data_IF_172843210139
#
_entry.id   IF_172843210139
#
_cell.length_a   1.000
_cell.length_b   1.000
_cell.length_c   1.000
_cell.angle_alpha   90.00
_cell.angle_beta   90.00
_cell.angle_gamma   90.00
#
_symmetry.space_group_name_H-M   'P 1'
#
loop_
_entity.id
_entity.type
_entity.pdbx_description
1 polymer ?
#
# COMPACT_ATOMS: atom_id res chain seq x y z
N UNK A 1 -9.63 9.82 17.05
CA UNK A 1 -10.04 10.68 15.89
C UNK A 1 -8.44 11.07 15.78
N UNK A 2 -7.72 10.21 14.82
CA UNK A 2 -6.16 10.60 14.18
C UNK A 2 -6.82 11.80 13.47
N UNK A 3 -5.57 13.28 14.18
CA UNK A 3 -5.45 14.52 13.67
C UNK A 3 -3.83 14.28 12.78
N UNK A 4 -4.49 14.60 11.43
CA UNK A 4 -3.29 14.54 10.66
C UNK A 4 -2.39 16.43 11.57
N UNK A 5 -1.50 16.25 10.97
CA UNK A 5 -0.29 17.81 11.87
C UNK A 5 -1.13 18.75 10.77
N UNK A 6 -1.40 20.14 11.56
CA UNK A 6 -2.12 21.28 10.97
C UNK A 6 -0.23 22.00 10.24
N UNK A 7 0.14 22.20 10.01
CA UNK A 7 1.12 23.16 9.53
C UNK A 7 0.56 24.05 8.50
N UNK A 8 0.93 25.41 8.09
CA UNK A 8 0.18 25.88 6.91
C UNK A 8 0.43 25.71 5.29
N UNK A 9 1.16 24.38 4.96
CA UNK A 9 1.21 24.34 3.68
C UNK A 9 0.58 22.55 3.82
N UNK A 10 -0.23 22.73 2.21
CA UNK A 10 -1.06 21.49 1.82
C UNK A 10 -0.36 20.16 2.15
N UNK A 11 -0.69 19.62 3.43
CA UNK A 11 -0.33 18.05 3.69
C UNK A 11 -0.64 16.67 2.75
N UNK A 12 0.76 16.48 1.49
CA UNK A 12 0.53 15.84 0.60
C UNK A 12 0.85 14.31 0.68
N UNK A 13 -0.12 14.05 0.29
CA UNK A 13 0.21 11.95 0.77
C UNK A 13 0.22 11.53 -0.56
N UNK A 14 1.43 10.34 -0.95
CA UNK A 14 1.19 9.61 -2.14
C UNK A 14 0.54 8.16 -1.91
N UNK A 15 0.01 8.06 -2.80
CA UNK A 15 -0.75 6.85 -2.34
C UNK A 15 -0.54 5.83 -3.69
N UNK A 16 -0.19 4.82 -4.04
CA UNK A 16 -0.46 3.53 -4.82
C UNK A 16 -1.56 3.39 -4.77
N UNK A 17 -2.17 2.50 -6.26
CA UNK A 17 -3.26 1.82 -6.14
C UNK A 17 -4.69 2.34 -5.29
N UNK A 18 -4.54 3.92 -5.71
CA UNK A 18 -5.36 4.54 -5.64
C UNK A 18 -6.79 4.50 -6.50
N UNK A 19 -6.79 4.09 -7.19
CA UNK A 19 -8.09 4.06 -8.40
C UNK A 19 -9.01 3.46 -7.57
N UNK A 20 -8.54 2.12 -6.63
CA UNK A 20 -10.17 1.14 -6.09
C UNK A 20 -9.24 0.38 -4.81
N UNK A 21 -10.24 0.02 -3.92
CA UNK A 21 -9.87 -0.58 -2.75
C UNK A 21 -9.40 0.04 -1.76
N UNK A 22 -8.46 -0.76 -1.50
CA UNK A 22 -8.08 0.43 0.23
C UNK A 22 -7.24 1.77 -0.17
N UNK A 23 -6.74 1.44 -1.50
CA UNK A 23 -5.70 2.84 -1.68
C UNK A 23 -6.77 3.87 -1.67
N UNK A 24 -7.96 3.60 -2.37
CA UNK A 24 -9.18 4.72 -2.93
C UNK A 24 -9.67 5.18 -1.27
N UNK A 25 -9.90 4.17 -0.38
CA UNK A 25 -10.33 4.34 1.27
C UNK A 25 -9.38 5.29 1.80
N UNK A 26 -8.20 4.97 1.80
CA UNK A 26 -7.50 5.67 1.74
C UNK A 26 -6.98 7.24 1.16
N UNK A 27 -7.28 7.46 0.02
CA UNK A 27 -7.45 8.66 -0.72
C UNK A 27 -8.52 9.33 -0.01
N UNK A 28 -10.05 8.70 0.55
CA UNK A 28 -10.99 9.36 0.96
C UNK A 28 -10.48 9.37 2.43
N UNK A 29 -9.88 8.84 3.16
CA UNK A 29 -9.73 9.32 4.81
C UNK A 29 -8.74 10.57 4.42
N UNK A 30 -7.73 10.39 3.33
CA UNK A 30 -6.52 11.23 3.50
C UNK A 30 -7.75 13.27 3.37
N UNK A 31 -8.46 13.19 2.55
CA UNK A 31 -9.24 14.44 2.27
C UNK A 31 -10.34 14.64 3.24
N UNK A 32 -10.75 13.57 4.03
CA UNK A 32 -11.42 13.50 4.98
C UNK A 32 -10.86 14.24 6.61
N UNK A 33 -9.35 14.71 6.63
CA UNK A 33 -8.35 14.82 7.24
C UNK A 33 -7.83 16.22 6.94
N UNK A 34 -7.93 16.97 5.97
CA UNK A 34 -7.72 17.73 5.47
C UNK A 34 -6.20 17.63 4.41
N UNK A 35 -5.63 16.48 4.35
CA UNK A 35 -4.81 16.04 3.21
C UNK A 35 -5.17 16.26 2.19
N UNK A 36 -3.66 16.25 1.12
CA UNK A 36 -3.98 16.21 -0.22
C UNK A 36 -3.34 15.13 -0.44
N UNK A 37 -4.35 13.88 -1.40
CA UNK A 37 -3.57 12.84 -1.91
C UNK A 37 -3.17 12.92 -3.40
N UNK A 38 -2.05 12.31 -3.39
CA UNK A 38 -1.60 12.01 -4.89
C UNK A 38 -1.33 10.82 -5.14
N UNK A 39 -2.00 10.37 -6.25
CA UNK A 39 -1.98 8.90 -6.80
C UNK A 39 -1.48 8.55 -7.53
N UNK A 40 -0.40 7.33 -7.92
CA UNK A 40 -0.11 6.22 -8.59
C UNK A 40 -1.18 5.33 -8.70
N UNK A 41 -1.62 4.70 -10.22
CA UNK A 41 -2.39 4.14 -10.41
C UNK A 41 -2.54 3.29 -11.93
N UNK A 42 -2.56 2.27 -12.42
CA UNK A 42 -2.05 1.84 -13.37
C UNK A 42 -3.86 2.19 -14.55
N UNK A 43 -5.00 2.56 -13.49
CA UNK A 43 -5.81 3.52 -14.11
C UNK A 43 -6.24 4.91 -13.78
N UNK A 44 -6.89 5.52 -14.08
CA UNK A 44 -6.77 6.71 -13.37
C UNK A 44 -8.26 6.59 -12.12
N UNK A 45 -8.08 7.77 -11.32
CA UNK A 45 -9.13 8.00 -10.08
C UNK A 45 -10.47 8.08 -10.56
N UNK A 46 -11.68 7.57 -10.45
CA UNK A 46 -12.94 7.80 -11.02
C UNK A 46 -13.41 9.41 -10.35
N UNK A 47 -12.68 10.09 -9.78
CA UNK A 47 -13.22 11.30 -9.50
C UNK A 47 -11.41 12.29 -9.96
N UNK A 48 -11.71 13.92 -9.85
CA UNK A 48 -10.62 14.50 -10.25
C UNK A 48 -9.95 14.64 -9.07
N UNK A 49 -8.27 14.03 -8.77
CA UNK A 49 -7.34 14.40 -8.38
C UNK A 49 -6.35 14.08 -9.11
N UNK A 50 -4.87 14.48 -8.02
CA UNK A 50 -3.84 14.78 -8.78
C UNK A 50 -3.40 13.34 -8.66
N UNK A 51 -3.27 12.56 -10.17
CA UNK A 51 -2.61 11.10 -10.48
C UNK A 51 -2.04 11.22 -11.61
N UNK A 52 -1.12 9.97 -11.17
CA UNK A 52 -0.31 9.34 -12.81
C UNK A 52 -0.62 8.19 -13.16
N UNK A 53 -1.10 7.99 -14.32
CA UNK A 53 -1.02 6.50 -14.81
C UNK A 53 0.20 6.09 -14.79
N UNK A 54 0.44 4.55 -14.19
CA UNK A 54 1.78 4.35 -14.18
C UNK A 54 1.44 2.77 -13.71
N UNK A 55 2.34 1.81 -14.50
CA UNK A 55 2.47 0.11 -14.40
C UNK A 55 3.50 0.13 -13.29
N UNK A 56 3.29 0.14 -11.83
CA UNK A 56 4.37 -0.38 -10.86
C UNK A 56 5.40 -1.59 -11.41
N UNK A 57 5.45 -1.95 -12.08
CA UNK A 57 6.08 -3.03 -12.87
C UNK A 57 7.11 -2.52 -13.19
N UNK A 58 6.96 -1.30 -14.09
CA UNK A 58 7.78 -0.73 -14.58
C UNK A 58 8.31 0.69 -13.89
N UNK A 59 9.74 0.12 -13.56
CA UNK A 59 10.38 0.97 -12.36
C UNK A 59 10.81 2.36 -13.15
N UNK A 60 11.34 2.48 -14.23
CA UNK A 60 11.53 3.84 -14.55
C UNK A 60 9.96 5.00 -15.06
N UNK A 61 8.95 4.29 -14.60
CA UNK A 61 7.65 4.79 -14.91
C UNK A 61 7.28 5.45 -13.97
N UNK A 62 7.60 4.19 -12.48
CA UNK A 62 7.36 4.80 -11.05
C UNK A 62 8.21 5.84 -11.02
N UNK A 63 9.60 6.06 -11.59
CA UNK A 63 10.65 7.22 -10.61
C UNK A 63 10.15 8.27 -11.21
N UNK A 64 9.48 8.29 -12.47
CA UNK A 64 9.40 9.95 -13.25
C UNK A 64 7.37 10.01 -12.37
N UNK A 65 6.70 9.41 -12.47
CA UNK A 65 5.64 9.19 -11.99
C UNK A 65 5.77 9.90 -10.22
N UNK A 66 7.11 9.10 -9.05
CA UNK A 66 7.07 10.01 -8.28
C UNK A 66 7.47 11.45 -8.51
N UNK A 67 8.14 11.64 -9.10
CA UNK A 67 9.10 13.50 -9.45
C UNK A 67 7.85 14.45 -9.94
N UNK A 68 6.99 13.62 -11.22
CA UNK A 68 5.73 14.45 -11.51
C UNK A 68 4.80 14.81 -9.91
N UNK A 69 4.74 13.77 -9.52
CA UNK A 69 3.78 14.20 -8.08
C UNK A 69 4.22 15.11 -6.88
N UNK A 70 5.81 14.80 -7.07
CA UNK A 70 6.56 15.66 -6.00
C UNK A 70 6.57 17.21 -6.60
N UNK A 71 6.48 17.26 -7.56
CA UNK A 71 6.18 18.35 -8.23
C UNK A 71 5.10 19.46 -8.07
N UNK A 72 3.75 18.56 -8.09
CA UNK A 72 2.77 18.92 -7.80
C UNK A 72 2.37 19.49 -6.01
N UNK A 73 3.67 18.19 -5.57
CA UNK A 73 3.51 18.69 -3.77
C UNK A 73 3.76 19.26 -3.51
N UNK A 74 5.38 20.62 -4.18
CA UNK A 74 5.99 21.36 -3.40
C UNK A 74 7.29 20.89 -2.94
N UNK A 75 7.86 19.50 -3.82
CA UNK A 75 8.76 18.90 -3.42
C UNK A 75 9.12 18.19 -1.87
N UNK A 76 7.49 17.84 -1.16
CA UNK A 76 7.28 17.24 -0.24
C UNK A 76 6.23 16.38 -0.07
N UNK A 77 6.61 15.33 0.49
CA UNK A 77 5.46 14.41 1.06
C UNK A 77 5.57 13.84 3.14
N UNK A 78 4.27 14.31 3.17
CA UNK A 78 3.88 13.68 5.08
C UNK A 78 3.93 12.54 5.16
N UNK A 79 3.28 11.80 3.79
CA UNK A 79 3.29 10.21 3.65
C UNK A 79 3.46 9.42 2.73
N UNK A 80 3.63 8.50 2.41
CA UNK A 80 3.43 7.58 2.06
C UNK A 80 3.10 6.10 1.68
N UNK A 81 1.92 5.83 0.66
CA UNK A 81 1.16 4.56 1.31
C UNK A 81 1.10 3.86 0.18
N UNK A 82 1.93 2.40 0.33
CA UNK A 82 1.98 1.73 -1.31
C UNK A 82 1.38 0.54 -0.93
N UNK A 83 -0.21 0.74 -1.65
CA UNK A 83 -1.49 -0.01 -1.41
C UNK A 83 -1.60 -1.00 -2.53
N UNK A 84 -0.96 -0.76 -3.77
CA UNK A 84 -1.19 -1.83 -4.94
C UNK A 84 -0.72 -2.58 -4.96
N UNK A 85 -1.47 -3.46 -5.74
CA UNK A 85 -1.11 -4.83 -5.44
C UNK A 85 -2.03 -5.96 -6.40
N UNK A 86 -1.50 -7.01 -6.96
CA UNK A 86 -2.23 -7.95 -7.88
C UNK A 86 -2.31 -9.35 -7.51
N UNK A 87 -2.97 -9.97 -7.65
CA UNK A 87 -2.63 -11.78 -7.62
C UNK A 87 -2.46 -12.56 -8.59
N UNK A 88 -2.26 -13.39 -8.83
CA UNK A 88 -2.63 -14.98 -9.82
C UNK A 88 -2.60 -15.86 -9.18
N UNK A 89 -4.27 -16.46 -8.97
CA UNK A 89 -3.78 -17.35 -7.85
C UNK A 89 -3.93 -18.79 -8.85
N UNK A 90 -3.37 -20.05 -8.32
CA UNK A 90 -3.15 -21.41 -8.84
C UNK A 90 -1.92 -22.28 -8.11
N UNK A 91 -2.29 -23.46 -8.53
CA UNK A 91 -1.16 -24.50 -8.57
C UNK A 91 0.20 -23.62 -9.49
N UNK A 92 1.41 -24.00 -8.86
CA UNK A 92 2.91 -23.07 -9.36
C UNK A 92 2.85 -23.82 -10.98
N UNK A 93 2.24 -25.28 -11.00
CA UNK A 93 2.68 -25.56 -12.48
C UNK A 93 1.62 -25.24 -13.81
N UNK A 94 0.80 -24.61 -12.85
CA UNK A 94 -0.63 -24.30 -13.90
C UNK A 94 -0.99 -22.50 -13.98
N UNK A 95 0.13 -21.81 -13.37
CA UNK A 95 0.22 -20.43 -13.26
C UNK A 95 1.16 -19.46 -14.44
N UNK A 96 1.00 -19.38 -15.46
CA UNK A 96 1.87 -18.76 -16.54
C UNK A 96 2.94 -17.76 -15.73
N UNK A 97 4.46 -18.28 -16.11
CA UNK A 97 5.57 -17.85 -15.20
C UNK A 97 5.62 -16.10 -15.55
N UNK A 98 4.57 -15.73 -16.59
CA UNK A 98 5.06 -14.04 -16.83
C UNK A 98 4.18 -13.69 -15.93
N UNK A 99 2.91 -14.14 -15.52
CA UNK A 99 1.64 -13.99 -14.32
C UNK A 99 2.49 -13.75 -13.11
N UNK A 100 3.38 -14.86 -12.92
CA UNK A 100 3.85 -14.86 -11.47
C UNK A 100 4.77 -14.04 -11.49
N UNK A 101 5.48 -13.80 -12.16
CA UNK A 101 6.51 -12.56 -12.18
C UNK A 101 5.84 -11.34 -12.08
N UNK A 102 4.92 -11.51 -12.70
CA UNK A 102 4.41 -9.58 -12.98
C UNK A 102 3.53 -9.36 -11.22
N UNK A 103 3.35 -10.61 -10.52
CA UNK A 103 2.83 -10.63 -9.18
C UNK A 103 4.13 -9.91 -8.33
N UNK A 104 4.99 -10.18 -8.55
CA UNK A 104 6.71 -10.03 -8.13
C UNK A 104 6.76 -8.56 -8.30
N UNK A 105 6.71 -8.27 -9.67
CA UNK A 105 7.24 -7.24 -10.49
C UNK A 105 6.14 -6.13 -9.61
N UNK A 106 4.72 -6.23 -9.74
CA UNK A 106 4.33 -5.33 -9.00
C UNK A 106 4.41 -5.19 -7.58
N UNK A 107 3.83 -6.09 -6.75
CA UNK A 107 4.19 -5.95 -5.16
C UNK A 107 5.31 -5.78 -4.56
N UNK A 108 5.93 -6.36 -5.07
CA UNK A 108 7.58 -6.06 -4.03
C UNK A 108 8.69 -5.25 -4.87
N UNK A 109 8.72 -5.40 -5.99
CA UNK A 109 9.74 -4.05 -7.02
C UNK A 109 8.74 -2.85 -6.96
N UNK A 110 7.77 -3.28 -7.64
CA UNK A 110 7.03 -1.74 -7.93
C UNK A 110 6.95 -1.27 -6.31
N UNK A 111 6.88 -1.54 -5.17
CA UNK A 111 7.19 -1.42 -3.57
C UNK A 111 8.25 -0.61 -3.36
N UNK A 112 9.25 -1.57 -3.85
CA UNK A 112 10.50 -0.81 -3.47
C UNK A 112 11.15 0.31 -4.47
N UNK A 113 10.57 0.46 -5.27
CA UNK A 113 10.92 1.58 -6.40
C UNK A 113 9.94 2.83 -6.08
N UNK A 114 8.79 2.63 -5.88
CA UNK A 114 8.56 3.73 -4.82
C UNK A 114 8.48 4.27 -3.79
N UNK A 115 9.20 3.62 -2.93
CA UNK A 115 9.72 4.33 -1.69
C UNK A 115 11.20 4.75 -1.66
N UNK A 116 12.25 4.09 -2.84
CA UNK A 116 13.03 4.33 -2.90
C UNK A 116 13.36 6.21 -3.73
N UNK A 117 12.18 6.33 -4.38
CA UNK A 117 11.89 7.07 -5.37
C UNK A 117 11.12 8.48 -4.77
N UNK A 118 10.28 8.05 -3.69
CA UNK A 118 9.47 9.34 -3.14
C UNK A 118 10.55 9.54 -1.50
N UNK A 119 11.63 8.53 -1.13
CA UNK A 119 12.75 8.71 0.28
C UNK A 119 13.09 10.32 0.16
N UNK A 120 13.61 10.80 -0.72
CA UNK A 120 14.31 12.42 -0.60
C UNK A 120 12.74 13.13 -0.05
N UNK A 121 11.44 13.41 -0.78
CA UNK A 121 10.35 14.16 -0.31
C UNK A 121 10.10 13.72 0.64
N UNK A 122 9.97 12.66 1.49
CA UNK A 122 9.58 12.22 2.76
C UNK A 122 10.28 12.68 3.73
N UNK A 123 11.44 12.93 3.28
CA UNK A 123 12.61 13.65 4.12
C UNK A 123 12.36 15.03 4.33
N UNK A 124 12.11 15.83 3.23
CA UNK A 124 12.06 16.96 3.16
C UNK A 124 10.14 17.16 3.88
N UNK A 125 9.78 16.38 3.72
CA UNK A 125 8.29 16.69 4.67
C UNK A 125 8.05 16.47 5.70
N UNK A 126 9.10 15.90 6.60
CA UNK A 126 9.57 14.86 7.93
C UNK A 126 8.30 13.90 7.99
N UNK A 127 8.17 12.98 6.86
CA UNK A 127 6.54 12.32 6.49
C UNK A 127 7.27 10.68 6.74
N UNK A 128 6.12 9.92 6.91
CA UNK A 128 6.13 8.56 6.95
C UNK A 128 6.23 7.99 5.73
N UNK A 129 6.25 6.09 5.97
CA UNK A 129 6.32 5.23 4.70
C UNK A 129 5.40 3.91 5.66
N UNK A 130 4.14 3.98 5.06
CA UNK A 130 3.24 2.62 5.08
C UNK A 130 3.50 1.82 4.04
N UNK A 131 4.27 0.26 4.07
CA UNK A 131 4.00 -0.53 3.22
C UNK A 131 2.78 -1.50 3.35
N UNK A 132 2.23 -2.03 2.44
CA UNK A 132 0.77 -2.76 2.74
C UNK A 132 1.52 -4.18 2.17
N UNK A 133 1.79 -4.84 3.40
CA UNK A 133 1.73 -6.61 3.04
C UNK A 133 0.35 -7.14 3.06
N UNK A 134 0.36 -8.60 4.01
CA UNK A 134 -0.74 -8.79 3.87
C UNK A 134 -0.70 -9.66 4.85
N UNK A 135 -1.72 -10.62 5.38
CA UNK A 135 -1.67 -11.93 6.57
C UNK A 135 -1.24 -12.92 5.72
N UNK A 136 -0.96 -13.11 4.48
CA UNK A 136 -0.46 -13.82 3.36
C UNK A 136 1.16 -13.79 3.25
N UNK A 137 1.49 -12.37 4.15
CA UNK A 137 3.02 -12.24 4.33
C UNK A 137 3.55 -12.45 5.43
N UNK A 138 2.95 -13.35 6.16
CA UNK A 138 3.12 -14.09 7.59
C UNK A 138 2.81 -16.01 7.30
N UNK A 139 1.75 -16.24 6.79
CA UNK A 139 1.11 -17.09 6.59
C UNK A 139 0.76 -17.60 4.99
N UNK A 140 1.36 -18.69 4.40
CA UNK A 140 1.56 -19.26 3.35
C UNK A 140 -0.09 -19.96 3.27
N UNK A 141 -0.34 -20.13 2.32
CA UNK A 141 -1.67 -21.06 1.81
C UNK A 141 -0.84 -21.57 0.12
N UNK A 142 -1.60 -22.94 0.00
CA UNK A 142 -1.46 -23.55 -1.52
C UNK A 142 -2.49 -22.42 -2.61
N UNK A 143 -1.68 -22.33 -3.47
CA UNK A 143 -2.48 -21.78 -5.04
C UNK A 143 -2.43 -20.24 -5.05
N UNK A 144 -1.56 -19.62 -4.08
CA UNK A 144 -0.93 -18.53 -3.76
C UNK A 144 0.61 -18.24 -3.93
N UNK A 145 1.13 -19.02 -4.89
CA UNK A 145 2.64 -18.72 -4.72
C UNK A 145 3.25 -17.52 -5.13
N UNK A 146 2.75 -16.82 -5.78
CA UNK A 146 3.57 -15.70 -6.57
C UNK A 146 3.30 -14.53 -5.36
N UNK A 147 1.79 -14.86 -5.05
CA UNK A 147 1.51 -13.98 -3.73
C UNK A 147 1.86 -13.64 -2.58
N UNK A 148 1.72 -15.10 -2.33
CA UNK A 148 2.90 -15.43 -0.53
C UNK A 148 4.28 -14.97 -0.84
N UNK A 149 5.01 -14.87 -1.93
CA UNK A 149 6.10 -14.66 -1.87
C UNK A 149 6.33 -13.14 -2.06
N UNK A 150 5.47 -12.98 -2.54
CA UNK A 150 6.01 -11.00 -3.08
C UNK A 150 5.37 -10.23 -1.63
N UNK A 151 4.44 -11.08 -0.76
CA UNK A 151 4.08 -10.09 0.12
C UNK A 151 4.69 -10.90 1.69
N UNK A 152 5.45 -11.95 1.67
CA UNK A 152 6.77 -12.08 2.57
C UNK A 152 7.76 -11.15 2.41
N UNK A 153 8.09 -11.07 1.18
CA UNK A 153 9.22 -10.27 0.55
C UNK A 153 9.01 -8.87 0.76
N UNK A 154 8.10 -8.15 0.85
CA UNK A 154 7.39 -7.03 1.89
C UNK A 154 7.59 -6.94 3.02
N UNK A 155 7.24 -7.91 3.49
CA UNK A 155 7.50 -7.77 5.05
C UNK A 155 9.04 -7.81 5.72
N UNK A 156 9.81 -8.49 4.97
CA UNK A 156 11.61 -8.47 5.29
C UNK A 156 12.10 -7.02 4.59
N UNK A 157 11.50 -6.54 3.42
CA UNK A 157 11.29 -5.03 2.64
C UNK A 157 11.05 -4.26 3.89
N UNK A 158 10.40 -4.24 4.43
CA UNK A 158 9.47 -3.26 5.52
C UNK A 158 10.90 -3.15 6.67
N UNK A 159 10.38 -4.69 7.27
CA UNK A 159 11.52 -4.64 8.55
C UNK A 159 12.89 -4.13 8.19
N UNK A 160 13.36 -4.45 7.08
CA UNK A 160 14.99 -3.79 6.56
C UNK A 160 14.82 -2.18 6.36
N UNK A 161 14.05 -2.02 5.67
CA UNK A 161 14.28 -0.12 5.64
C UNK A 161 13.55 0.19 7.07
N UNK A 162 12.57 -0.32 7.79
CA UNK A 162 12.09 0.55 8.96
C UNK A 162 13.73 0.29 9.74
N UNK A 163 14.88 -0.65 9.83
CA UNK A 163 15.55 -0.51 10.54
C UNK A 163 17.08 0.19 10.10
N UNK A 164 17.11 0.53 8.53
CA UNK A 164 17.99 1.63 7.75
C UNK A 164 17.37 2.98 8.56
N UNK A 165 16.56 3.45 8.19
CA UNK A 165 15.86 4.52 8.10
C UNK A 165 15.69 5.20 10.15
N UNK A 166 16.11 4.31 10.46
CA UNK A 166 15.62 4.72 12.25
C UNK A 166 15.99 6.03 12.55
N UNK A 167 15.17 6.90 13.32
CA UNK A 167 14.99 7.75 13.70
C UNK A 167 15.49 8.82 12.55
N UNK A 168 15.30 8.84 11.08
CA UNK A 168 15.13 9.81 9.51
C UNK A 168 13.61 9.79 9.61
N UNK A 169 13.52 8.30 9.06
CA UNK A 169 11.73 8.20 8.83
C UNK A 169 11.35 7.40 9.26
N UNK A 170 9.96 7.49 9.64
CA UNK A 170 8.99 6.31 10.33
C UNK A 170 8.69 5.48 8.94
N UNK A 171 8.39 4.13 9.45
CA UNK A 171 8.32 3.16 9.08
C UNK A 171 7.39 2.06 10.05
N UNK A 172 6.23 2.30 8.91
CA UNK A 172 5.43 1.19 9.32
C UNK A 172 4.61 -0.04 8.09
N UNK A 173 4.57 -1.13 9.01
CA UNK A 173 4.96 -2.25 8.09
C UNK A 173 2.81 -2.64 8.30
N UNK A 174 2.12 -2.38 7.47
CA UNK A 174 0.30 -2.68 7.81
C UNK A 174 0.60 -4.47 6.81
N UNK A 175 -0.08 -5.04 7.61
CA UNK A 175 -0.71 -6.64 7.23
C UNK A 175 -2.18 -6.75 7.63
N UNK A 176 -2.85 -6.32 6.52
CA UNK A 176 -4.54 -7.11 6.66
C UNK A 176 -4.64 -7.93 6.32
N UNK A 177 -6.13 -8.12 7.13
CA UNK A 177 -6.47 -9.72 5.99
C UNK A 177 -7.20 -9.66 5.21
N UNK A 178 -8.66 -10.40 5.07
CA UNK A 178 -9.05 -10.44 3.69
C UNK A 178 -9.96 -8.96 4.00
N UNK A 179 -10.61 -8.35 2.48
CA UNK A 179 -10.92 -6.97 2.50
C UNK A 179 -12.13 -7.03 1.68
N UNK A 180 -12.96 -6.35 1.75
CA UNK A 180 -14.20 -6.60 0.93
C UNK A 180 -14.23 -5.35 -0.22
N UNK A 181 -12.95 -5.85 -1.29
CA UNK A 181 -12.72 -4.82 -2.56
C UNK A 181 -12.69 -5.50 -3.67
N UNK A 182 -12.67 -4.81 -4.82
CA UNK A 182 -12.67 -5.44 -6.08
C UNK A 182 -11.35 -6.52 -6.59
N UNK A 183 -10.40 -6.67 -5.40
CA UNK A 183 -9.33 -7.23 -5.46
C UNK A 183 -9.29 -8.82 -5.66
N UNK A 184 -10.51 -9.08 -5.30
CA UNK A 184 -11.11 -10.60 -5.67
C UNK A 184 -12.02 -10.85 -6.84
N UNK A 185 -11.90 -9.57 -7.72
CA UNK A 185 -12.75 -9.55 -8.49
C UNK A 185 -12.08 -10.74 -9.94
N UNK A 186 -12.45 -10.69 -11.23
CA UNK A 186 -11.89 -12.01 -11.91
C UNK A 186 -11.56 -12.73 -11.20
N UNK A 187 -11.20 -13.72 -9.98
CA UNK A 187 -11.02 -14.96 -9.67
C UNK A 187 -11.88 -15.52 -10.01
N UNK A 188 -11.16 -17.27 -10.35
CA UNK A 188 -12.39 -18.47 -10.21
C UNK A 188 -13.24 -18.27 -8.79
N UNK A 189 -13.92 -19.11 -9.18
CA UNK A 189 -15.03 -19.21 -7.83
C UNK A 189 -14.31 -19.86 -6.63
N UNK A 190 -13.41 -20.99 -6.76
CA UNK A 190 -12.36 -21.41 -6.05
C UNK A 190 -11.69 -20.32 -5.12
N UNK A 191 -11.50 -19.42 -5.87
CA UNK A 191 -10.23 -18.92 -5.23
C UNK A 191 -11.15 -17.12 -4.49
N UNK A 192 -12.36 -17.79 -5.04
CA UNK A 192 -13.28 -15.89 -4.14
C UNK A 192 -13.88 -16.77 -2.23
N UNK A 193 -13.24 -15.39 -1.19
CA UNK A 193 -13.80 -15.86 -0.10
C UNK A 193 -15.21 -16.07 -0.67
N UNK A 194 -15.92 -17.19 0.24
CA UNK A 194 -17.24 -17.69 0.48
C UNK A 194 -18.28 -16.84 0.63
N UNK A 195 -19.52 -16.33 -0.13
CA UNK A 195 -20.53 -15.69 0.83
C UNK A 195 -20.74 -15.10 1.96
N UNK A 196 -19.97 -16.30 2.68
CA UNK A 196 -20.73 -16.37 4.30
C UNK A 196 -18.75 -15.34 5.03
N UNK A 197 -17.84 -15.34 4.50
CA UNK A 197 -16.52 -14.28 4.93
C UNK A 197 -17.17 -13.15 5.35
N UNK A 198 -16.55 -12.83 6.80
CA UNK A 198 -16.71 -11.58 7.57
C UNK A 198 -15.24 -10.83 6.60
N UNK A 199 -15.70 -9.99 5.61
CA UNK A 199 -14.47 -9.58 5.29
C UNK A 199 -14.12 -8.02 5.80
N UNK A 200 -13.29 -7.35 6.09
CA UNK A 200 -12.88 -6.40 6.88
C UNK A 200 -12.92 -4.95 6.05
N UNK A 201 -13.51 -3.99 6.04
CA UNK A 201 -13.72 -2.51 5.16
C UNK A 201 -12.69 -2.15 4.98
N UNK A 202 -12.19 -1.57 3.66
CA UNK A 202 -11.20 -1.00 3.39
C UNK A 202 -11.34 0.16 4.19
N UNK A 203 -12.12 1.28 3.92
CA UNK A 203 -12.08 2.13 5.30
C UNK A 203 -11.66 2.34 6.57
N UNK A 204 -12.16 0.69 6.91
CA UNK A 204 -11.54 0.44 8.84
C UNK A 204 -10.08 0.44 8.49
N UNK A 205 -9.60 0.11 7.44
CA UNK A 205 -8.19 0.08 7.63
C UNK A 205 -6.95 0.70 7.30
N UNK A 206 -7.90 2.11 5.92
CA UNK A 206 -7.78 3.49 5.70
C UNK A 206 -7.14 4.62 7.06
N UNK A 207 -8.03 4.21 7.98
CA UNK A 207 -8.14 4.91 9.25
C UNK A 207 -6.87 4.17 9.70
N UNK A 208 -6.19 3.21 10.01
CA UNK A 208 -5.25 3.14 10.55
C UNK A 208 -3.93 3.26 9.77
N UNK A 209 -3.65 2.96 8.51
CA UNK A 209 -2.86 4.15 7.77
C UNK A 209 -2.66 5.11 7.85
N UNK A 210 -3.82 6.04 8.11
CA UNK A 210 -3.70 7.53 8.99
C UNK A 210 -3.32 7.70 10.05
N UNK A 211 -3.91 6.63 11.19
CA UNK A 211 -3.11 6.72 12.13
C UNK A 211 -1.45 6.28 12.65
N UNK A 212 -1.19 5.77 11.75
CA UNK A 212 0.36 5.40 11.34
C UNK A 212 1.32 6.49 10.94
N UNK A 213 0.47 7.68 9.93
CA UNK A 213 1.05 8.98 9.82
C UNK A 213 0.91 9.78 10.58
N UNK A 214 -0.12 10.08 11.48
CA UNK A 214 -0.53 10.81 12.68
C UNK A 214 0.47 11.00 14.09
N UNK A 215 0.98 9.70 13.37
CA UNK A 215 2.22 9.62 15.36
C UNK A 215 2.97 10.69 15.27
N UNK A 216 3.58 11.15 16.31
CA UNK A 216 4.23 12.26 16.94
C UNK A 216 5.74 11.83 16.37
N UNK A 217 6.76 13.17 16.26
CA UNK A 217 8.07 12.75 16.16
C UNK A 217 8.24 11.70 17.66
N UNK A 218 9.24 10.66 16.96
CA UNK A 218 10.23 9.73 17.97
C UNK A 218 9.38 8.56 18.38
N UNK A 219 7.96 8.54 17.59
CA UNK A 219 7.20 7.37 17.95
C UNK A 219 6.54 6.85 16.76
N UNK A 220 6.46 5.56 16.51
CA UNK A 220 6.14 5.05 15.38
C UNK A 220 5.40 3.50 15.64
N UNK A 221 4.35 3.27 14.81
CA UNK A 221 3.81 2.37 14.77
C UNK A 221 4.37 1.02 13.51
N UNK A 222 5.06 0.24 14.17
CA UNK A 222 6.02 -0.98 13.50
C UNK A 222 5.39 -1.70 12.89
N UNK A 223 4.46 -2.11 13.11
CA UNK A 223 3.59 -3.15 12.54
C UNK A 223 2.57 -3.27 13.25
N UNK A 224 1.61 -3.53 12.18
CA UNK A 224 -0.12 -3.02 12.33
C UNK A 224 -0.61 -4.26 11.29
N UNK A 225 -0.96 -5.43 12.43
CA UNK A 225 -1.96 -6.43 12.03
C UNK A 225 -3.49 -5.61 12.29
N UNK A 226 -4.31 -5.96 11.27
CA UNK A 226 -5.30 -5.77 10.96
C UNK A 226 -6.38 -6.44 10.13
N UNK A 227 -7.12 -7.32 10.64
CA UNK A 227 -8.25 -7.94 9.92
C UNK A 227 -9.69 -8.54 10.65
N UNK A 228 -10.53 -9.11 9.94
CA UNK A 228 -11.47 -9.47 10.85
C UNK A 228 -11.74 -10.08 11.79
N UNK A 229 -12.59 -10.42 12.85
CA UNK A 229 -12.31 -10.99 14.20
C UNK A 229 -12.10 -12.78 13.61
N UNK A 230 -12.73 -12.76 12.57
CA UNK A 230 -12.74 -13.92 11.97
C UNK A 230 -11.91 -14.65 10.84
N UNK A 231 -11.16 -13.63 10.66
CA UNK A 231 -10.03 -14.34 9.55
C UNK A 231 -8.65 -15.22 9.99
N UNK A 232 -9.48 -16.28 8.96
CA UNK A 232 -8.58 -17.71 9.04
C UNK A 232 -7.28 -17.72 8.65
N UNK A 233 -6.98 -16.63 8.00
CA UNK A 233 -5.52 -16.13 7.33
C UNK A 233 -4.53 -15.65 8.32
N UNK A 234 -5.78 -15.62 9.45
CA UNK A 234 -4.18 -14.85 10.49
C UNK A 234 -4.02 -16.07 11.49
N UNK A 235 -2.66 -16.15 12.05
CA UNK A 235 -2.40 -17.27 12.74
C UNK A 235 -2.70 -17.23 14.55
#
# INVERSE_FOLDING_TARGET
MAVLPTSGHPHSYLITGGASGLGSATVDAVERYGGTPLVIDKNPPSRDIAHVCANLADTEAVEKAVAELADVAGGSFEGVFTAAGIDSCGKLEDVPAAQWEEVLRVNLIGTAAVVRAALPYVRAGRGRIVTCASTLGIKAVSDATAYCASKFGVVGFTRALAAELAGDVGVTLLIPGGMDTPFFDGRSAQYRPPSTARLAKPEQIAEMVLSAFAQPAGCELRELVVCSSEEASWP
#
